data_IF_022008821759
#
_entry.id   IF_022008821759
#
_cell.length_a   1.000
_cell.length_b   1.000
_cell.length_c   1.000
_cell.angle_alpha   90.00
_cell.angle_beta   90.00
_cell.angle_gamma   90.00
#
_symmetry.space_group_name_H-M   'P 1'
#
loop_
_entity.id
_entity.type
_entity.pdbx_description
1 polymer ?
#
# COMPACT_ATOMS: atom_id res chain seq x y z
N UNK A 1 -2.24 14.66 23.90
CA UNK A 1 -3.19 13.25 24.64
C UNK A 1 -4.48 13.60 23.70
N UNK A 2 -5.48 14.44 24.53
CA UNK A 2 -6.84 14.13 24.43
C UNK A 2 -7.03 14.38 22.99
N UNK A 3 -6.16 15.28 22.16
CA UNK A 3 -6.52 15.73 20.65
C UNK A 3 -6.32 14.63 19.80
N UNK A 4 -5.40 13.59 20.26
CA UNK A 4 -5.07 12.67 19.15
C UNK A 4 -6.02 11.59 20.04
N UNK A 5 -6.55 11.14 21.14
CA UNK A 5 -7.15 10.52 21.43
C UNK A 5 -8.67 10.25 20.45
N UNK A 6 -9.51 11.86 20.38
CA UNK A 6 -10.08 12.21 19.40
C UNK A 6 -10.55 12.34 18.43
N UNK A 7 -8.69 12.45 17.87
CA UNK A 7 -8.17 12.08 16.38
C UNK A 7 -8.71 10.55 15.59
N UNK A 8 -8.09 9.27 16.94
CA UNK A 8 -8.17 8.05 17.08
C UNK A 8 -9.82 7.73 16.79
N UNK A 9 -10.65 8.28 17.35
CA UNK A 9 -12.11 8.00 18.05
C UNK A 9 -12.36 8.50 16.91
N UNK A 10 -12.40 9.73 16.07
CA UNK A 10 -13.08 9.74 14.89
C UNK A 10 -12.78 9.16 13.56
N UNK A 11 -11.48 8.75 13.15
CA UNK A 11 -11.23 7.93 12.49
C UNK A 11 -11.68 6.71 12.16
N UNK A 12 -11.74 6.07 13.53
CA UNK A 12 -12.40 4.75 13.42
C UNK A 12 -14.05 4.70 13.53
N UNK A 13 -14.75 5.61 13.07
CA UNK A 13 -16.14 5.78 12.99
C UNK A 13 -16.74 6.13 14.59
N UNK A 14 -15.88 6.51 15.35
CA UNK A 14 -16.65 6.95 17.06
C UNK A 14 -17.04 8.29 17.06
N UNK A 15 -18.47 8.35 16.48
CA UNK A 15 -19.19 9.96 16.46
C UNK A 15 -20.08 10.50 17.45
N UNK A 16 -20.34 11.03 18.32
CA UNK A 16 -21.44 11.28 19.12
C UNK A 16 -22.63 11.94 17.57
N UNK A 17 -23.75 12.42 18.20
CA UNK A 17 -24.74 12.30 17.54
C UNK A 17 -24.36 13.92 17.07
N UNK A 18 -24.21 14.65 17.81
CA UNK A 18 -23.76 16.00 17.26
C UNK A 18 -22.13 16.31 16.52
N UNK A 19 -21.50 15.22 15.89
CA UNK A 19 -19.91 14.76 15.17
C UNK A 19 -19.09 14.75 15.27
N UNK A 20 -19.27 14.86 17.02
CA UNK A 20 -17.48 15.27 17.76
C UNK A 20 -17.44 13.68 17.95
N UNK A 21 -15.92 13.60 18.35
CA UNK A 21 -15.40 12.35 18.43
C UNK A 21 -16.14 11.42 19.75
N UNK A 22 -16.78 10.62 19.79
CA UNK A 22 -16.86 9.76 21.03
C UNK A 22 -15.80 8.92 21.63
N UNK A 23 -14.73 9.88 22.41
CA UNK A 23 -13.60 9.66 22.94
C UNK A 23 -13.84 8.28 23.33
N UNK A 24 -15.24 8.29 24.65
CA UNK A 24 -15.61 7.13 25.60
C UNK A 24 -15.93 5.63 24.94
N UNK A 25 -16.60 5.75 24.31
CA UNK A 25 -17.22 4.63 23.53
C UNK A 25 -15.86 3.77 22.68
N UNK A 26 -14.92 4.21 22.17
CA UNK A 26 -13.47 4.20 21.48
C UNK A 26 -12.83 3.43 22.57
N UNK A 27 -12.47 4.17 23.87
CA UNK A 27 -12.04 3.80 24.37
C UNK A 27 -12.39 2.47 25.20
N UNK A 28 -13.97 2.27 25.75
CA UNK A 28 -14.42 1.12 26.51
C UNK A 28 -14.54 0.09 25.11
N UNK A 29 -14.58 0.03 23.48
CA UNK A 29 -13.99 -0.86 22.68
C UNK A 29 -12.78 -1.34 22.66
N UNK A 30 -11.91 -0.68 22.65
CA UNK A 30 -10.49 -1.01 22.77
C UNK A 30 -9.51 -1.46 23.86
N UNK A 31 -10.03 -0.68 25.13
CA UNK A 31 -9.99 -2.24 26.21
C UNK A 31 -10.67 -3.19 26.26
N UNK A 32 -11.81 -3.36 25.59
CA UNK A 32 -12.24 -4.89 25.89
C UNK A 32 -11.92 -5.84 24.69
N UNK A 33 -11.58 -5.15 23.43
CA UNK A 33 -10.79 -6.22 22.67
C UNK A 33 -9.66 -6.30 22.89
N UNK A 34 -9.00 -5.64 23.29
CA UNK A 34 -7.54 -5.69 23.56
C UNK A 34 -7.11 -6.07 24.84
N UNK A 35 -8.19 -6.02 25.84
CA UNK A 35 -8.39 -7.06 27.33
C UNK A 35 -6.96 -6.18 28.20
N UNK A 36 -6.44 -4.97 28.10
CA UNK A 36 -5.83 -3.93 28.50
C UNK A 36 -6.50 -3.49 29.15
N UNK A 37 -5.82 -2.83 30.25
CA UNK A 37 -6.22 -1.84 31.06
C UNK A 37 -6.38 -0.61 30.88
N UNK A 38 -6.96 0.51 30.64
CA UNK A 38 -7.17 1.99 29.74
C UNK A 38 -6.09 2.68 30.31
N UNK A 39 -5.38 2.37 31.40
CA UNK A 39 -4.44 3.51 31.84
C UNK A 39 -2.89 2.57 30.92
N UNK A 40 -3.00 1.56 30.62
CA UNK A 40 -1.77 0.84 30.19
C UNK A 40 -2.12 0.92 28.65
N UNK A 41 -3.00 1.18 28.13
CA UNK A 41 -3.40 1.31 26.98
C UNK A 41 -2.87 2.97 26.76
N UNK A 42 -2.96 4.01 27.29
CA UNK A 42 -2.70 5.21 26.96
C UNK A 42 -1.03 5.29 27.62
N UNK A 43 -0.40 4.78 28.42
CA UNK A 43 0.97 4.69 28.53
C UNK A 43 1.66 4.28 27.84
N UNK A 44 1.18 2.74 27.18
CA UNK A 44 2.16 2.06 26.59
C UNK A 44 1.83 2.38 25.12
N UNK A 45 0.41 2.78 24.74
CA UNK A 45 0.13 3.05 23.22
C UNK A 45 0.30 4.31 22.66
N UNK A 46 -0.78 5.00 23.23
CA UNK A 46 -1.06 6.49 22.97
C UNK A 46 0.38 7.19 23.41
N UNK A 47 0.69 7.27 24.74
CA UNK A 47 1.80 8.39 25.08
C UNK A 47 3.14 7.96 24.29
N UNK A 48 3.52 6.94 23.51
CA UNK A 48 4.89 6.71 23.01
C UNK A 48 4.43 7.65 21.42
N UNK A 49 3.22 6.89 21.08
CA UNK A 49 2.84 7.62 19.68
C UNK A 49 2.80 9.27 19.62
N UNK A 50 2.31 9.75 20.44
CA UNK A 50 1.74 10.98 20.28
C UNK A 50 3.80 12.05 20.92
N UNK A 51 4.38 11.36 21.87
CA UNK A 51 5.77 11.59 21.89
C UNK A 51 6.69 11.51 20.58
N UNK A 52 6.54 10.37 19.93
CA UNK A 52 7.35 10.15 18.82
C UNK A 52 6.64 11.11 17.45
N UNK A 53 5.45 11.37 17.39
CA UNK A 53 4.96 12.79 16.68
C UNK A 53 5.36 14.38 16.83
N UNK A 54 5.22 14.56 17.99
CA UNK A 54 5.95 15.84 18.77
C UNK A 54 7.79 15.94 18.74
N UNK A 55 8.50 14.52 18.43
CA UNK A 55 9.55 14.73 18.26
C UNK A 55 9.95 14.72 17.12
N UNK A 56 9.22 14.15 16.03
CA UNK A 56 9.52 14.15 14.72
C UNK A 56 8.84 15.81 13.96
N UNK A 57 8.05 16.22 14.54
CA UNK A 57 7.58 17.07 14.48
C UNK A 57 6.76 17.41 12.82
N UNK A 58 6.66 18.29 12.29
CA UNK A 58 6.42 18.79 10.87
C UNK A 58 7.01 18.40 9.80
N UNK A 59 6.35 17.41 9.02
CA UNK A 59 6.62 16.50 7.84
C UNK A 59 6.34 17.56 6.53
N UNK A 60 7.05 18.10 5.50
CA UNK A 60 6.91 19.01 4.31
C UNK A 60 6.36 18.36 3.00
N UNK A 61 5.25 18.53 3.07
CA UNK A 61 4.94 18.01 1.79
C UNK A 61 4.96 18.98 0.51
N UNK A 62 5.88 18.19 -0.11
CA UNK A 62 5.99 19.39 -1.70
C UNK A 62 4.94 19.18 -2.41
N UNK A 63 5.10 20.04 -3.61
CA UNK A 63 3.64 19.86 -4.28
C UNK A 63 3.99 18.76 -5.45
N UNK A 64 5.08 18.92 -5.66
CA UNK A 64 5.56 17.54 -6.47
C UNK A 64 4.64 15.82 -5.85
N UNK A 65 4.92 16.05 -4.58
CA UNK A 65 4.02 14.47 -4.13
C UNK A 65 2.81 14.88 -4.01
N UNK A 66 1.90 16.11 -3.91
CA UNK A 66 0.59 16.20 -4.56
C UNK A 66 0.13 15.83 -5.96
N UNK A 67 0.87 16.44 -6.52
CA UNK A 67 0.77 15.92 -8.24
C UNK A 67 0.86 14.60 -8.02
N UNK A 68 1.60 13.73 -7.94
CA UNK A 68 2.06 12.15 -8.29
C UNK A 68 0.96 11.64 -7.35
N UNK A 69 0.46 12.15 -6.01
CA UNK A 69 -1.03 11.30 -5.38
C UNK A 69 -1.76 11.83 -6.16
N UNK A 70 -2.20 12.89 -7.35
CA UNK A 70 -3.64 12.91 -7.51
C UNK A 70 -3.23 12.01 -8.94
N UNK A 71 -2.24 12.01 -9.74
CA UNK A 71 -1.77 11.15 -10.67
C UNK A 71 -1.89 9.69 -10.37
N UNK A 72 -1.46 9.03 -8.93
CA UNK A 72 -2.06 7.84 -8.47
C UNK A 72 -3.58 7.64 -8.57
N UNK A 73 -4.10 8.26 -7.60
CA UNK A 73 -5.24 8.22 -7.30
C UNK A 73 -6.17 8.34 -8.69
N UNK A 74 -6.32 9.44 -8.86
CA UNK A 74 -7.56 9.83 -10.01
C UNK A 74 -7.01 9.86 -11.40
N UNK A 75 -5.95 9.48 -11.90
CA UNK A 75 -5.42 9.51 -13.19
C UNK A 75 -5.55 7.75 -13.71
N UNK A 76 -5.29 8.10 -15.42
CA UNK A 76 -5.56 7.13 -16.15
C UNK A 76 -4.95 5.84 -14.92
N UNK A 77 -5.11 4.62 -15.66
CA UNK A 77 -4.43 3.43 -15.11
C UNK A 77 -4.74 2.53 -16.37
N UNK A 78 -3.31 1.72 -16.56
CA UNK A 78 -3.35 1.19 -17.90
C UNK A 78 -3.74 -0.56 -17.27
N UNK A 79 -4.49 -1.23 -18.15
CA UNK A 79 -5.04 -2.52 -18.23
C UNK A 79 -4.26 -3.31 -19.16
N UNK A 80 -3.16 -4.09 -18.69
CA UNK A 80 -2.51 -5.10 -19.18
C UNK A 80 -2.37 -6.46 -19.09
N UNK A 81 -1.76 -7.36 -19.89
CA UNK A 81 -1.73 -8.71 -19.58
C UNK A 81 -0.33 -8.32 -19.59
N UNK A 82 -0.10 -9.67 -18.23
CA UNK A 82 1.72 -9.84 -18.20
C UNK A 82 2.04 -11.12 -18.16
N UNK A 83 3.41 -11.81 -18.72
CA UNK A 83 3.74 -12.89 -18.54
C UNK A 83 4.61 -12.85 -17.77
N UNK A 84 4.81 -14.14 -16.56
CA UNK A 84 6.19 -13.57 -15.84
C UNK A 84 6.40 -15.15 -15.79
N UNK A 85 8.61 -15.07 -16.20
CA UNK A 85 9.09 -15.87 -16.58
C UNK A 85 9.88 -15.71 -15.25
N UNK A 86 10.51 -16.68 -15.34
CA UNK A 86 12.06 -17.40 -14.04
C UNK A 86 13.19 -17.11 -14.99
N UNK A 87 13.24 -17.05 -16.25
CA UNK A 87 14.67 -17.36 -16.73
C UNK A 87 14.58 -16.00 -18.54
N UNK A 88 15.26 -15.33 -18.63
CA UNK A 88 15.86 -14.69 -19.90
C UNK A 88 15.51 -15.10 -21.12
N UNK A 89 16.22 -16.79 -21.07
CA UNK A 89 15.83 -17.57 -22.33
C UNK A 89 14.66 -17.56 -22.90
N UNK A 90 14.00 -18.22 -21.82
CA UNK A 90 12.67 -18.24 -22.22
C UNK A 90 11.48 -17.05 -22.20
N UNK A 91 11.85 -16.45 -21.54
CA UNK A 91 11.21 -14.66 -21.75
C UNK A 91 11.51 -14.50 -23.66
N UNK A 92 12.69 -14.62 -23.38
CA UNK A 92 12.71 -14.28 -25.32
C UNK A 92 11.80 -15.44 -26.52
N UNK A 93 12.14 -16.45 -25.98
CA UNK A 93 11.18 -17.28 -26.51
C UNK A 93 9.75 -17.49 -26.83
N UNK A 94 9.11 -17.08 -25.51
CA UNK A 94 7.80 -16.03 -25.64
C UNK A 94 7.14 -15.17 -26.11
N UNK A 95 8.09 -14.05 -25.83
CA UNK A 95 8.08 -12.76 -26.48
C UNK A 95 8.27 -12.86 -28.17
N UNK A 96 8.88 -13.77 -28.44
CA UNK A 96 8.76 -13.93 -30.26
C UNK A 96 7.64 -14.62 -30.61
N UNK A 97 7.17 -15.61 -29.82
CA UNK A 97 5.60 -16.08 -29.91
C UNK A 97 4.45 -14.93 -29.63
N UNK A 98 4.83 -14.78 -28.52
CA UNK A 98 3.27 -13.05 -28.78
C UNK A 98 3.84 -11.94 -29.78
N UNK A 99 4.91 -11.75 -30.82
CA UNK A 99 4.90 -11.13 -31.06
C UNK A 99 4.41 -10.92 -32.87
N UNK A 100 4.04 -12.66 -32.82
CA UNK A 100 3.58 -13.20 -34.30
C UNK A 100 2.36 -12.44 -34.48
N UNK A 101 1.57 -12.95 -33.04
CA UNK A 101 0.29 -12.32 -32.97
C UNK A 101 -0.10 -11.40 -31.69
N UNK A 102 0.30 -10.61 -31.60
CA UNK A 102 -0.34 -9.43 -30.55
C UNK A 102 -1.60 -9.15 -30.51
N UNK A 103 -2.33 -9.95 -29.84
CA UNK A 103 -3.82 -9.56 -29.60
C UNK A 103 -3.98 -10.18 -27.60
N UNK A 104 -5.04 -9.24 -27.38
CA UNK A 104 -5.08 -9.94 -25.87
C UNK A 104 -5.62 -11.72 -25.40
N UNK A 105 -6.44 -12.18 -26.76
CA UNK A 105 -6.56 -13.88 -26.63
C UNK A 105 -4.87 -14.77 -26.62
N UNK A 106 -4.33 -14.13 -27.59
CA UNK A 106 -2.99 -14.85 -28.01
C UNK A 106 -2.06 -15.43 -26.46
N UNK A 107 -1.95 -13.44 -26.08
CA UNK A 107 -1.25 -13.02 -24.82
C UNK A 107 -1.88 -13.96 -23.68
N UNK A 108 -2.93 -14.04 -23.71
CA UNK A 108 -3.49 -14.99 -22.94
C UNK A 108 -3.95 -16.41 -22.37
N UNK A 109 -3.85 -16.87 -23.73
CA UNK A 109 -3.00 -18.37 -24.09
C UNK A 109 -1.88 -18.34 -23.57
N UNK A 110 -0.91 -17.80 -24.32
CA UNK A 110 0.84 -17.58 -23.80
C UNK A 110 0.64 -17.56 -21.72
N UNK A 111 -0.03 -17.04 -21.24
CA UNK A 111 0.06 -16.72 -20.15
C UNK A 111 -0.29 -17.57 -19.35
N UNK A 112 -1.07 -18.18 -19.91
CA UNK A 112 -1.97 -19.75 -19.33
C UNK A 112 -1.00 -20.77 -19.17
N UNK A 113 -0.18 -20.99 -20.39
CA UNK A 113 0.84 -22.41 -21.13
C UNK A 113 2.16 -21.79 -20.32
N UNK A 114 2.62 -20.29 -19.85
CA UNK A 114 4.01 -20.32 -19.98
C UNK A 114 4.10 -19.76 -18.84
N UNK A 115 3.46 -18.47 -18.04
CA UNK A 115 3.44 -17.70 -16.74
C UNK A 115 3.84 -18.67 -15.90
N UNK A 116 5.17 -18.29 -15.12
CA UNK A 116 5.61 -19.30 -13.59
C UNK A 116 5.08 -18.40 -12.18
N UNK A 117 4.06 -17.32 -12.68
CA UNK A 117 3.01 -16.88 -11.35
C UNK A 117 1.77 -17.78 -11.54
N UNK A 118 1.19 -18.03 -10.17
CA UNK A 118 -0.41 -19.00 -10.30
C UNK A 118 -1.52 -17.83 -10.87
N UNK A 119 -1.20 -16.82 -10.67
CA UNK A 119 -1.95 -15.97 -10.58
C UNK A 119 -2.19 -15.24 -11.58
N UNK A 120 -1.34 -14.72 -12.30
CA UNK A 120 -1.75 -14.01 -13.94
C UNK A 120 -1.11 -15.84 -14.75
N UNK A 121 -0.91 -16.72 -14.54
CA UNK A 121 -1.39 -17.78 -15.30
C UNK A 121 -3.13 -18.43 -15.53
N UNK A 122 -3.40 -18.24 -14.19
CA UNK A 122 -4.83 -18.76 -14.21
C UNK A 122 -6.02 -17.60 -14.17
N UNK A 123 -5.44 -16.23 -14.61
CA UNK A 123 -6.42 -15.11 -15.17
C UNK A 123 -5.79 -14.33 -16.71
N UNK A 124 -5.09 -15.80 -17.07
CA UNK A 124 -4.61 -15.68 -18.99
C UNK A 124 -3.96 -13.94 -19.32
N UNK A 125 -3.11 -14.15 -18.09
CA UNK A 125 -2.15 -12.84 -17.91
C UNK A 125 -2.75 -11.58 -17.32
N UNK A 126 -4.29 -11.27 -17.14
CA UNK A 126 -5.11 -10.37 -16.60
C UNK A 126 -4.10 -9.81 -15.24
N UNK A 127 -4.40 -8.37 -15.06
CA UNK A 127 -3.67 -8.15 -14.10
C UNK A 127 -4.52 -6.87 -13.52
N UNK A 128 -4.96 -6.78 -12.30
CA UNK A 128 -5.78 -5.04 -11.35
C UNK A 128 -4.67 -3.69 -12.33
N UNK A 129 -5.63 -3.51 -13.40
CA UNK A 129 -5.22 -1.99 -13.93
C UNK A 129 -3.77 -1.32 -13.10
N UNK A 130 -3.10 -1.20 -13.54
CA UNK A 130 -1.82 -0.66 -12.98
C UNK A 130 -1.81 1.26 -13.23
N UNK A 131 -2.15 1.89 -12.06
CA UNK A 131 -1.50 2.95 -11.64
C UNK A 131 -0.46 3.64 -11.85
N UNK A 132 -0.26 4.95 -11.75
CA UNK A 132 1.34 5.48 -12.10
C UNK A 132 1.06 5.76 -10.40
N UNK A 133 3.01 5.98 -9.94
CA UNK A 133 3.36 6.05 -8.84
C UNK A 133 2.50 4.63 -7.75
N UNK A 134 2.71 3.77 -8.03
CA UNK A 134 1.94 3.16 -7.47
C UNK A 134 3.01 1.73 -6.52
N UNK A 135 4.09 2.34 -6.91
CA UNK A 135 5.13 1.92 -6.18
C UNK A 135 5.96 0.63 -6.77
N UNK A 136 6.02 0.21 -8.42
CA UNK A 136 6.58 -0.42 -9.05
C UNK A 136 7.07 0.59 -10.41
N UNK A 137 7.88 1.60 -10.12
CA UNK A 137 8.78 2.35 -11.07
C UNK A 137 9.10 1.80 -12.53
N UNK A 138 9.62 0.90 -12.18
CA UNK A 138 10.29 -0.29 -13.45
C UNK A 138 9.12 -0.44 -14.23
N UNK A 139 7.86 -1.02 -13.79
CA UNK A 139 6.79 -2.00 -14.05
C UNK A 139 5.91 -0.66 -14.80
N UNK A 140 5.75 0.75 -13.74
CA UNK A 140 5.10 1.55 -14.15
C UNK A 140 5.60 2.20 -15.58
N UNK A 141 7.22 2.31 -15.61
CA UNK A 141 7.58 3.24 -17.06
C UNK A 141 7.24 2.14 -18.16
N UNK A 142 7.36 1.00 -17.77
CA UNK A 142 7.48 0.39 -19.30
C UNK A 142 6.03 0.26 -19.95
N UNK A 143 5.19 -0.04 -18.93
CA UNK A 143 3.71 -0.08 -18.89
C UNK A 143 3.00 1.28 -19.87
N UNK A 144 3.31 2.64 -19.08
CA UNK A 144 2.68 4.00 -19.66
C UNK A 144 3.66 4.06 -20.85
N UNK A 145 4.84 3.71 -21.36
CA UNK A 145 5.38 3.99 -22.56
C UNK A 145 4.74 3.31 -23.95
N UNK A 146 3.81 1.98 -23.90
CA UNK A 146 3.35 1.44 -24.51
C UNK A 146 1.92 1.84 -25.01
N UNK A 147 1.67 2.15 -26.25
CA UNK A 147 0.22 2.29 -26.56
C UNK A 147 -0.51 1.17 -26.64
N UNK A 148 -2.13 1.45 -26.66
CA UNK A 148 -3.01 0.39 -26.59
C UNK A 148 -2.62 -0.60 -28.23
N UNK A 149 -2.78 -2.18 -27.69
CA UNK A 149 -2.39 -2.94 -28.89
C UNK A 149 -1.21 -3.19 -28.74
N UNK A 150 -0.05 -2.73 -27.82
CA UNK A 150 1.11 -2.81 -28.26
C UNK A 150 1.93 -3.64 -27.44
N UNK A 151 2.64 -4.63 -27.59
CA UNK A 151 3.54 -5.35 -27.06
C UNK A 151 5.12 -4.64 -26.10
N UNK A 152 5.60 -4.97 -25.07
CA UNK A 152 6.52 -4.88 -24.55
C UNK A 152 7.70 -5.25 -25.45
N UNK A 153 8.95 -5.07 -25.16
CA UNK A 153 10.24 -6.19 -24.97
C UNK A 153 10.03 -6.76 -23.45
N UNK A 154 11.39 -7.89 -23.46
CA UNK A 154 11.58 -8.14 -22.23
C UNK A 154 11.74 -7.57 -21.05
N UNK A 155 10.80 -7.15 -19.99
CA UNK A 155 11.18 -6.55 -19.09
C UNK A 155 11.90 -7.31 -17.73
N UNK A 156 13.13 -6.89 -16.90
CA UNK A 156 13.25 -7.68 -15.78
C UNK A 156 12.92 -6.80 -14.75
N UNK A 157 12.34 -7.30 -14.13
CA UNK A 157 12.02 -6.52 -12.22
C UNK A 157 12.33 -7.75 -11.19
N UNK A 158 13.13 -7.82 -10.27
CA UNK A 158 13.73 -8.38 -9.76
C UNK A 158 14.52 -9.20 -10.41
N UNK A 159 13.91 -10.45 -9.44
CA UNK A 159 14.41 -12.00 -10.29
C UNK A 159 13.75 -12.51 -11.36
N UNK A 160 12.83 -11.77 -11.59
CA UNK A 160 11.78 -12.08 -12.69
C UNK A 160 12.01 -11.38 -14.26
N UNK A 161 11.19 -12.33 -14.76
CA UNK A 161 11.14 -11.41 -16.23
C UNK A 161 9.56 -11.46 -16.78
N UNK A 162 9.30 -10.57 -17.62
CA UNK A 162 7.96 -10.02 -18.14
C UNK A 162 8.22 -9.78 -19.24
N UNK A 163 6.96 -10.08 -19.82
CA UNK A 163 6.57 -9.59 -21.21
C UNK A 163 4.90 -8.86 -21.18
N UNK A 164 4.75 -8.02 -21.46
CA UNK A 164 3.69 -7.30 -20.98
C UNK A 164 2.89 -6.72 -22.49
N UNK A 165 1.70 -6.77 -22.46
CA UNK A 165 0.18 -6.50 -23.37
C UNK A 165 0.24 -5.05 -23.16
N UNK A 166 0.03 -4.15 -23.77
CA UNK A 166 -1.44 -3.09 -23.21
C UNK A 166 -2.49 -3.08 -24.36
N UNK A 167 -3.18 -3.57 -23.33
CA UNK A 167 -4.92 -3.62 -23.71
C UNK A 167 -5.41 -2.31 -23.87
N UNK A 168 -5.22 -0.76 -22.92
CA UNK A 168 -5.55 0.47 -23.41
C UNK A 168 -5.30 1.13 -21.80
N UNK A 169 -6.44 1.67 -21.70
CA UNK A 169 -6.10 2.77 -20.74
C UNK A 169 -7.44 3.04 -20.19
N UNK A 170 -7.77 3.18 -18.65
CA UNK A 170 -8.73 3.81 -18.44
C UNK A 170 -8.88 5.07 -18.33
N UNK A 171 -10.66 5.80 -18.50
CA UNK A 171 -10.45 6.72 -18.41
C UNK A 171 -10.45 7.50 -16.89
N UNK A 172 -9.44 9.28 -16.69
CA UNK A 172 -9.51 9.60 -15.67
C UNK A 172 -10.60 9.88 -15.03
N UNK A 173 -10.63 9.87 -13.30
CA UNK A 173 -11.88 10.07 -12.79
C UNK A 173 -11.60 11.91 -12.78
N UNK A 174 -13.32 12.39 -12.99
CA UNK A 174 -13.59 13.29 -13.42
C UNK A 174 -13.70 14.14 -12.05
N UNK A 175 -12.76 14.42 -11.62
CA UNK A 175 -12.09 15.37 -10.50
C UNK A 175 -11.38 16.24 -10.24
N UNK A 176 -11.82 17.95 -9.91
CA UNK A 176 -10.59 18.65 -9.91
C UNK A 176 -9.79 18.56 -9.02
N UNK A 177 -8.34 18.82 -9.43
CA UNK A 177 -7.28 18.64 -8.46
C UNK A 177 -7.78 19.38 -7.16
N UNK A 178 -7.97 20.83 -7.36
CA UNK A 178 -8.86 21.92 -6.18
C UNK A 178 -9.80 21.14 -4.84
N UNK A 179 -10.77 20.42 -5.69
CA UNK A 179 -11.63 19.93 -4.72
C UNK A 179 -10.96 18.78 -3.77
N UNK A 180 -9.73 17.80 -4.15
CA UNK A 180 -9.11 17.11 -3.51
C UNK A 180 -7.71 17.65 -3.05
N UNK A 181 -7.83 18.26 -2.99
CA UNK A 181 -5.93 18.96 -2.60
C UNK A 181 -5.78 18.84 -1.15
N UNK A 182 -6.96 19.35 -0.66
CA UNK A 182 -6.62 18.97 1.03
C UNK A 182 -6.83 17.86 1.76
N UNK A 183 -8.01 16.81 1.10
CA UNK A 183 -7.75 15.60 1.66
C UNK A 183 -6.13 14.66 1.10
N UNK A 184 -5.76 15.06 0.05
CA UNK A 184 -4.14 14.33 -0.28
C UNK A 184 -3.37 15.11 0.84
N UNK A 185 -2.98 16.20 0.21
CA UNK A 185 -2.68 17.01 1.38
C UNK A 185 -1.93 15.59 2.95
N UNK A 186 -3.69 16.21 3.26
CA UNK A 186 -3.10 15.43 4.88
C UNK A 186 -3.46 13.81 4.82
N UNK A 187 -3.80 13.09 3.90
CA UNK A 187 -3.07 11.35 3.67
C UNK A 187 -1.61 11.80 3.37
N UNK A 188 -0.86 12.42 2.22
CA UNK A 188 0.31 12.81 2.08
C UNK A 188 1.05 12.85 3.43
N UNK A 189 0.40 13.94 4.15
CA UNK A 189 1.06 14.49 5.48
C UNK A 189 1.15 13.21 6.55
N UNK A 190 0.02 13.00 6.73
CA UNK A 190 0.19 11.22 7.28
C UNK A 190 0.99 10.15 6.99
N UNK A 191 1.18 9.91 6.35
CA UNK A 191 1.65 8.86 5.42
C UNK A 191 3.47 9.25 5.73
N UNK A 192 3.56 10.58 5.40
CA UNK A 192 5.58 10.70 5.50
C UNK A 192 5.55 10.71 7.04
N UNK A 193 4.47 11.54 7.68
CA UNK A 193 5.07 11.79 9.33
C UNK A 193 5.04 10.00 9.79
N UNK A 194 4.10 8.94 9.54
CA UNK A 194 4.28 7.67 9.81
C UNK A 194 5.71 7.11 9.46
N UNK A 195 6.03 7.40 8.37
CA UNK A 195 7.68 6.89 7.93
C UNK A 195 8.77 7.37 8.71
N UNK A 196 8.75 8.57 9.05
CA UNK A 196 9.88 9.07 9.87
C UNK A 196 9.49 9.08 11.16
N UNK A 197 8.37 8.63 11.83
CA UNK A 197 8.54 7.90 13.24
C UNK A 197 9.17 6.75 13.18
N UNK A 198 8.69 6.12 12.14
CA UNK A 198 9.40 4.62 11.83
C UNK A 198 10.80 4.81 11.82
N UNK A 199 11.16 5.29 11.02
CA UNK A 199 12.68 6.14 11.33
C UNK A 199 13.18 6.74 12.25
N UNK A 200 13.03 7.53 13.00
CA UNK A 200 13.26 7.90 13.99
C UNK A 200 13.13 6.59 15.32
N UNK A 201 12.00 6.04 15.49
CA UNK A 201 12.24 5.13 16.44
C UNK A 201 13.46 4.13 16.08
N UNK A 202 13.37 3.55 14.64
CA UNK A 202 14.26 2.76 14.82
C UNK A 202 15.93 3.37 15.06
N UNK A 203 16.18 4.29 14.87
CA UNK A 203 17.33 5.26 15.02
C UNK A 203 17.59 5.11 16.54
N UNK A 204 16.26 5.31 17.10
CA UNK A 204 16.15 5.49 19.13
C UNK A 204 16.49 4.05 19.60
N UNK A 205 15.65 3.11 18.95
CA UNK A 205 16.29 1.61 19.18
C UNK A 205 17.64 1.20 19.19
N UNK A 206 18.47 1.63 18.16
CA UNK A 206 19.96 0.78 17.61
C UNK A 206 20.64 1.96 18.48
N UNK A 207 19.99 2.98 19.31
CA UNK A 207 21.18 3.67 19.89
C UNK A 207 20.77 3.64 21.20
N UNK A 208 20.16 2.74 21.82
CA UNK A 208 19.73 2.23 22.87
C UNK A 208 20.52 0.87 23.51
N UNK A 209 20.77 0.60 24.52
CA UNK A 209 21.13 -0.54 25.64
C UNK A 209 19.78 -0.93 25.77
N UNK A 210 19.61 -2.19 25.51
CA UNK A 210 17.97 -2.98 25.82
C UNK A 210 18.64 -4.38 26.10
N UNK A 211 18.09 -4.51 27.06
CA UNK A 211 18.01 -6.32 28.02
C UNK A 211 16.84 -6.58 28.34
N UNK A 212 16.80 -7.99 27.47
CA UNK A 212 15.49 -8.35 27.93
C UNK A 212 15.65 -9.80 28.70
N UNK A 213 15.29 -9.53 29.73
CA UNK A 213 15.70 -10.56 31.02
C UNK A 213 14.70 -11.83 30.76
N UNK A 214 14.13 -11.60 30.03
CA UNK A 214 12.67 -12.83 29.86
C UNK A 214 12.95 -13.61 28.96
N UNK A 215 14.17 -13.25 27.50
CA UNK A 215 14.33 -13.80 26.73
C UNK A 215 16.07 -13.81 26.45
N UNK A 216 16.25 -13.71 27.91
CA UNK A 216 17.88 -13.44 27.98
C UNK A 216 18.82 -12.78 26.90
N UNK A 217 18.42 -11.88 25.98
CA UNK A 217 18.80 -11.18 25.17
C UNK A 217 19.30 -10.03 25.44
N UNK A 218 20.22 -9.47 25.09
CA UNK A 218 21.00 -8.05 25.13
C UNK A 218 21.81 -7.47 23.89
N UNK A 219 20.89 -6.39 23.82
CA UNK A 219 21.26 -5.17 23.20
C UNK A 219 22.29 -4.37 23.33
N UNK A 220 23.13 -4.40 22.51
CA UNK A 220 24.24 -3.35 22.79
C UNK A 220 24.08 -2.32 21.66
N UNK A 221 24.43 -0.62 22.18
CA UNK A 221 23.93 0.15 20.98
C UNK A 221 25.18 0.13 19.70
N UNK A 222 24.29 0.20 18.71
CA UNK A 222 25.12 -0.13 17.63
C UNK A 222 26.28 0.84 16.90
N UNK A 223 27.48 1.10 17.27
CA UNK A 223 28.09 2.38 16.83
C UNK A 223 27.67 3.10 15.31
N UNK A 224 27.57 4.30 15.88
CA UNK A 224 27.09 4.83 14.41
C UNK A 224 28.76 5.18 13.22
N UNK A 225 29.10 4.43 12.44
CA UNK A 225 29.97 4.43 11.79
C UNK A 225 30.90 3.60 11.56
N UNK A 226 31.37 2.39 10.89
CA UNK A 226 31.87 1.26 11.16
C UNK A 226 31.62 0.20 10.36
N UNK A 227 32.45 0.29 9.01
CA UNK A 227 31.91 -1.17 8.17
C UNK A 227 32.53 -2.11 8.95
N UNK A 228 31.82 -2.91 9.41
CA UNK A 228 31.84 -4.73 10.08
C UNK A 228 31.01 -5.47 9.45
N UNK A 229 31.86 -6.53 9.06
CA UNK A 229 31.18 -7.88 8.44
C UNK A 229 30.06 -9.02 9.39
N UNK A 230 29.32 -9.64 9.17
CA UNK A 230 28.29 -9.75 9.22
C UNK A 230 28.79 -11.32 10.31
N UNK A 231 28.38 -10.82 11.58
CA UNK A 231 28.75 -11.48 12.81
C UNK A 231 27.35 -12.16 12.48
N UNK A 232 27.47 -13.43 12.90
CA UNK A 232 26.47 -15.18 12.87
C UNK A 232 26.09 -14.89 14.50
N UNK A 233 25.24 -14.58 14.78
CA UNK A 233 24.10 -15.01 16.14
C UNK A 233 23.13 -15.87 15.59
N UNK A 234 22.48 -16.80 15.58
CA UNK A 234 21.45 -17.58 15.62
C UNK A 234 20.60 -16.97 16.77
N UNK A 235 19.53 -16.26 16.36
CA UNK A 235 18.12 -16.00 17.32
C UNK A 235 17.62 -14.46 16.95
N UNK A 236 17.40 -13.71 15.93
CA UNK A 236 16.80 -12.57 15.65
C UNK A 236 15.53 -13.66 14.73
N UNK A 237 14.67 -13.88 14.80
CA UNK A 237 13.68 -13.99 14.01
C UNK A 237 12.23 -13.27 14.41
N UNK A 238 12.93 -12.13 15.43
CA UNK A 238 10.99 -11.64 16.00
C UNK A 238 11.77 -9.90 15.81
N UNK A 239 10.71 -9.70 14.39
CA UNK A 239 10.32 -8.01 14.72
C UNK A 239 10.29 -7.77 12.88
N UNK A 240 9.96 -7.98 11.54
CA UNK A 240 9.45 -7.75 10.91
C UNK A 240 7.98 -7.56 10.56
N UNK A 241 7.23 -8.37 11.27
CA UNK A 241 5.96 -8.46 11.34
C UNK A 241 5.45 -7.10 12.21
N UNK A 242 6.24 -6.27 13.20
CA UNK A 242 5.92 -5.44 14.06
C UNK A 242 5.72 -4.15 12.74
N UNK A 243 6.65 -4.17 11.97
CA UNK A 243 7.36 -3.01 10.94
C UNK A 243 6.16 -2.99 10.31
N UNK A 244 5.94 -4.37 9.63
CA UNK A 244 5.10 -4.38 8.69
C UNK A 244 3.30 -4.11 9.25
N UNK A 245 3.47 -4.34 10.18
CA UNK A 245 1.77 -4.09 10.66
C UNK A 245 1.65 -2.79 10.78
N UNK A 246 2.45 -1.77 11.34
CA UNK A 246 2.75 -0.18 10.94
C UNK A 246 2.95 0.47 9.69
N UNK A 247 2.90 -0.43 9.10
CA UNK A 247 3.52 0.03 7.10
C UNK A 247 2.12 -0.70 6.55
N UNK A 248 1.38 -1.42 6.80
CA UNK A 248 -0.35 -1.45 6.02
C UNK A 248 -1.26 -0.29 6.25
N UNK A 249 -1.76 -0.23 4.98
CA UNK A 249 -2.54 0.85 4.93
C UNK A 249 -3.73 0.13 5.68
N UNK A 250 -4.18 0.72 7.02
CA UNK A 250 -5.97 0.50 7.45
C UNK A 250 -6.55 0.74 6.41
N UNK A 251 -7.43 -0.06 5.68
CA UNK A 251 -8.71 0.16 4.69
C UNK A 251 -9.24 0.86 4.80
N UNK A 252 -9.17 2.74 4.28
CA UNK A 252 -10.35 3.86 4.90
C UNK A 252 -11.55 2.83 3.95
N UNK A 253 -12.56 2.94 4.92
CA UNK A 253 -13.66 2.81 4.62
C UNK A 253 -14.43 3.46 3.33
N UNK A 254 -14.20 3.24 2.06
CA UNK A 254 -14.62 3.85 0.71
C UNK A 254 -15.93 3.94 1.31
N UNK A 255 -16.58 4.87 1.93
CA UNK A 255 -17.68 5.58 1.76
C UNK A 255 -18.55 5.48 -0.12
N UNK A 256 -18.87 4.18 -0.96
CA UNK A 256 -19.23 4.46 -1.95
C UNK A 256 -20.31 5.12 -1.96
N UNK A 257 -20.59 6.07 -2.95
CA UNK A 257 -22.05 7.27 -2.82
C UNK A 257 -22.76 6.04 -4.00
N UNK A 258 -23.79 5.41 -3.24
CA UNK A 258 -24.48 4.65 -3.75
C UNK A 258 -25.65 5.37 -4.48
N UNK A 259 -25.14 5.65 -5.39
CA UNK A 259 -26.17 6.46 -6.04
C UNK A 259 -27.59 4.93 -6.58
N UNK A 260 -28.79 5.94 -5.84
CA UNK A 260 -30.01 4.49 -5.93
C UNK A 260 -30.88 4.06 -6.99
N UNK A 261 -30.05 3.04 -7.61
CA UNK A 261 -30.69 2.24 -8.86
C UNK A 261 -32.37 1.65 -7.97
N UNK A 262 -33.38 3.12 -8.72
CA UNK A 262 -34.71 2.70 -8.50
C UNK A 262 -35.00 1.08 -9.16
N UNK A 263 -35.68 0.34 -8.41
CA UNK A 263 -35.95 -1.24 -9.27
C UNK A 263 -37.16 -1.09 -10.00
N UNK A 264 -37.39 -0.98 -11.59
CA UNK A 264 -38.54 -1.02 -12.33
C UNK A 264 -39.48 -2.22 -11.75
N UNK A 265 -40.53 -2.15 -11.36
CA UNK A 265 -41.79 -3.02 -11.13
C UNK A 265 -42.04 -3.27 -12.46
N UNK A 266 -41.79 -4.83 -12.69
CA UNK A 266 -42.59 -5.31 -13.57
C UNK A 266 -44.07 -5.88 -13.13
N UNK A 267 -44.83 -5.02 -14.01
CA UNK A 267 -46.59 -5.53 -13.85
C UNK A 267 -45.99 -6.36 -14.96
N UNK A 268 -46.43 -7.90 -14.58
CA UNK A 268 -46.96 -8.84 -15.40
C UNK A 268 -48.65 -8.52 -15.88
N UNK A 269 -49.07 -8.76 -17.01
CA UNK A 269 -50.02 -8.94 -17.62
C UNK A 269 -51.05 -10.39 -17.33
N UNK A 270 -51.98 -10.21 -16.77
CA UNK A 270 -52.74 -11.24 -16.71
C UNK A 270 -53.74 -11.91 -18.00
N UNK A 271 -53.56 -12.52 -18.60
CA UNK A 271 -54.12 -13.35 -19.46
C UNK A 271 -53.58 -14.93 -19.88
#
# INVERSE_FOLDING_TARGET
LDAEVARAATAMGFQQPDGGPDVKAWLERVTREEKIPLRHYIEDVVWPTVALKKLVGSVPVATEDLDKAFKATFGPRARCRIIVLDNQRRAQEVWQLARQNPTAEAIGALAETYSVDPTTRALRGEVPPIQRYGGQPTLEREVFALEPGELSGVVQIADRFMVIYCEGFTESAKVSFAEVRDELYDDIFEKKQRIEMARYFTNLRGAAAIDNFLAGTSQTPSKAGGSGGPDRTPGARISQAAADDLARPRAGSRRAASQGVVPATHTAPTR
#
